data_IF_348733881747
#
_entry.id   IF_348733881747
#
_cell.length_a   1.000
_cell.length_b   1.000
_cell.length_c   1.000
_cell.angle_alpha   90.00
_cell.angle_beta   90.00
_cell.angle_gamma   90.00
#
_symmetry.space_group_name_H-M   'P 1'
#
loop_
_entity.id
_entity.type
_entity.pdbx_description
1 polymer ?
#
# COMPACT_ATOMS: atom_id res chain seq x y z
N UNK A 1 0.38 2.91 24.08
CA UNK A 1 -0.03 2.14 22.90
C UNK A 1 0.48 0.53 22.25
N UNK A 2 1.67 0.17 23.27
CA UNK A 2 2.10 -1.11 22.88
C UNK A 2 0.94 -2.52 23.57
N UNK A 3 0.43 -1.88 24.51
CA UNK A 3 -0.56 -2.53 25.16
C UNK A 3 -2.44 -3.23 24.08
N UNK A 4 -2.15 -1.90 23.32
CA UNK A 4 -3.41 -1.85 22.29
C UNK A 4 -2.70 -2.98 20.71
N UNK A 5 -1.83 -3.57 21.00
CA UNK A 5 -1.66 -4.20 19.41
C UNK A 5 -2.13 -3.37 18.42
N UNK A 6 -1.68 -1.66 18.61
CA UNK A 6 -1.52 -1.17 17.13
C UNK A 6 -0.13 -1.07 16.72
N UNK A 7 0.75 -1.68 15.51
CA UNK A 7 1.41 -1.62 15.44
C UNK A 7 2.40 -0.63 15.05
N UNK A 8 3.82 -0.79 15.39
CA UNK A 8 5.21 0.73 15.48
C UNK A 8 4.88 1.64 14.68
N UNK A 9 4.39 1.54 13.31
CA UNK A 9 3.72 2.50 12.67
C UNK A 9 2.60 2.98 13.05
N UNK A 10 1.23 2.98 13.13
CA UNK A 10 -0.11 3.41 13.82
C UNK A 10 0.67 4.49 15.27
N UNK A 11 1.30 3.84 16.11
CA UNK A 11 1.82 4.11 17.24
C UNK A 11 2.57 5.23 16.74
N UNK A 12 3.80 5.14 16.24
CA UNK A 12 4.69 6.39 15.79
C UNK A 12 4.28 7.36 15.11
N UNK A 13 3.66 7.14 14.25
CA UNK A 13 2.62 8.08 12.86
C UNK A 13 1.58 8.94 14.37
N UNK A 14 1.13 8.48 15.41
CA UNK A 14 0.31 8.67 16.49
C UNK A 14 0.93 10.22 17.36
N UNK A 15 1.90 9.51 17.59
CA UNK A 15 3.06 10.06 18.70
C UNK A 15 3.23 11.17 18.00
N UNK A 16 4.05 10.95 16.76
CA UNK A 16 4.62 12.28 16.24
C UNK A 16 3.96 12.93 15.65
N UNK A 17 2.38 13.01 15.40
CA UNK A 17 1.19 14.07 15.71
C UNK A 17 0.96 14.86 16.49
N UNK A 18 0.78 13.72 17.67
CA UNK A 18 0.42 14.43 19.01
C UNK A 18 1.81 15.38 20.08
N UNK A 19 2.58 15.17 19.21
CA UNK A 19 3.85 15.52 19.92
C UNK A 19 4.14 17.26 19.73
N UNK A 20 3.74 17.75 19.01
CA UNK A 20 3.51 19.06 18.72
C UNK A 20 3.22 19.61 19.62
N UNK A 21 3.72 20.90 20.53
CA UNK A 21 2.80 22.01 21.38
C UNK A 21 1.97 22.47 20.30
N UNK A 22 0.75 22.45 21.44
CA UNK A 22 -1.01 22.66 20.73
C UNK A 22 -0.33 24.47 20.73
N UNK A 23 -1.09 24.92 19.58
CA UNK A 23 -1.54 26.42 18.88
C UNK A 23 -2.11 26.76 20.00
N UNK A 24 -3.07 26.11 21.16
CA UNK A 24 -3.82 26.63 22.28
C UNK A 24 -3.31 27.29 23.34
N UNK A 25 -1.99 26.19 23.43
CA UNK A 25 -1.22 26.79 24.50
C UNK A 25 -0.54 27.98 24.29
N UNK A 26 -0.01 28.33 23.25
CA UNK A 26 0.47 29.80 22.83
C UNK A 26 -0.71 31.06 23.42
N UNK A 27 -1.97 30.52 23.42
CA UNK A 27 -2.57 31.79 23.74
C UNK A 27 -2.74 31.36 25.21
N UNK A 28 -2.84 30.18 25.99
CA UNK A 28 -2.91 30.46 27.75
C UNK A 28 -1.87 31.48 27.89
N UNK A 29 -0.33 30.82 27.24
CA UNK A 29 1.37 31.44 27.27
C UNK A 29 1.34 32.81 27.33
N UNK A 30 0.49 33.67 26.28
CA UNK A 30 0.50 35.22 25.77
C UNK A 30 -0.72 36.02 26.65
N UNK A 31 -1.82 35.08 27.42
CA UNK A 31 -2.26 35.73 28.43
C UNK A 31 -2.10 35.58 29.75
N UNK A 32 -1.20 34.15 30.00
CA UNK A 32 -0.43 34.42 31.39
C UNK A 32 0.92 35.76 31.34
N UNK A 33 1.43 36.26 30.28
CA UNK A 33 2.21 37.71 30.08
C UNK A 33 1.69 38.49 30.54
N UNK A 34 0.59 38.69 29.85
CA UNK A 34 -0.64 40.01 29.87
C UNK A 34 -0.68 39.80 31.11
N UNK A 35 -1.32 38.87 32.32
CA UNK A 35 -1.38 38.80 33.64
C UNK A 35 -0.50 39.16 34.64
N UNK A 36 0.91 38.86 33.53
CA UNK A 36 2.46 38.99 34.76
C UNK A 36 2.73 37.84 35.16
N UNK A 37 1.85 36.50 35.19
CA UNK A 37 2.65 35.36 36.02
C UNK A 37 3.58 34.78 35.00
N UNK A 38 3.83 35.49 33.83
CA UNK A 38 4.73 34.79 32.36
C UNK A 38 5.88 35.55 32.11
N UNK A 39 6.78 35.43 31.81
CA UNK A 39 8.06 36.45 31.76
C UNK A 39 7.92 36.40 29.95
N UNK A 40 7.70 37.41 29.11
CA UNK A 40 7.82 37.64 27.93
C UNK A 40 9.00 36.76 27.06
N UNK A 41 9.95 36.44 27.79
CA UNK A 41 11.04 35.21 27.70
C UNK A 41 10.56 34.32 27.30
N UNK A 42 10.31 33.56 28.03
CA UNK A 42 9.29 32.03 28.16
C UNK A 42 8.36 31.83 27.28
N UNK A 43 7.29 33.26 26.61
CA UNK A 43 6.49 33.32 25.51
C UNK A 43 7.75 33.05 24.14
N UNK A 44 8.29 33.29 24.23
CA UNK A 44 9.09 33.90 23.51
C UNK A 44 9.70 32.47 22.82
N UNK A 45 10.55 31.69 23.98
CA UNK A 45 11.00 30.12 23.55
C UNK A 45 9.86 29.35 23.40
N UNK A 46 9.10 29.36 23.82
CA UNK A 46 8.33 27.97 23.44
C UNK A 46 7.82 28.21 21.90
N UNK A 47 7.38 29.81 21.70
CA UNK A 47 7.23 29.71 20.18
C UNK A 47 8.34 29.64 19.28
N UNK A 48 9.50 29.72 19.76
CA UNK A 48 10.76 28.85 19.00
C UNK A 48 10.37 26.85 18.56
N UNK A 49 10.23 26.99 20.23
CA UNK A 49 10.02 25.41 20.60
C UNK A 49 9.16 24.79 19.11
N UNK A 50 7.74 25.67 19.33
CA UNK A 50 6.65 25.41 18.45
C UNK A 50 7.27 25.28 17.10
N UNK A 51 7.57 26.27 16.69
CA UNK A 51 8.00 26.65 15.12
C UNK A 51 8.55 25.62 14.66
N UNK A 52 9.76 25.13 15.51
CA UNK A 52 11.04 24.18 14.98
C UNK A 52 10.25 22.87 15.15
N UNK A 53 9.45 22.54 16.00
CA UNK A 53 8.61 20.88 16.00
C UNK A 53 7.80 21.22 15.18
N UNK A 54 7.10 22.60 14.71
CA UNK A 54 5.88 22.27 13.38
C UNK A 54 6.66 22.14 11.83
N UNK A 55 8.35 22.56 11.82
CA UNK A 55 8.55 22.02 10.72
C UNK A 55 9.54 20.95 11.09
N UNK A 56 9.89 20.40 11.89
CA UNK A 56 10.22 18.88 11.99
C UNK A 56 9.02 17.82 11.96
N UNK A 57 8.16 18.17 12.54
CA UNK A 57 7.10 16.98 12.70
C UNK A 57 6.64 16.98 10.79
N UNK A 58 6.34 18.10 10.33
CA UNK A 58 6.28 18.13 8.37
C UNK A 58 7.34 17.23 7.75
N UNK A 59 8.54 17.58 8.26
CA UNK A 59 9.64 16.18 7.81
C UNK A 59 9.43 15.50 8.06
N UNK A 60 9.21 15.14 9.47
CA UNK A 60 8.90 13.73 10.16
C UNK A 60 7.88 12.58 9.69
N UNK A 61 6.85 13.19 9.18
CA UNK A 61 5.83 12.66 8.78
C UNK A 61 6.21 12.26 6.97
N UNK A 62 6.67 13.23 6.54
CA UNK A 62 6.75 12.90 4.90
C UNK A 62 7.99 12.28 4.72
N UNK A 63 8.74 12.02 5.79
CA UNK A 63 10.00 10.95 5.72
C UNK A 63 9.35 9.68 6.82
N UNK A 64 8.46 9.88 7.47
CA UNK A 64 7.87 9.05 8.32
C UNK A 64 8.64 7.77 8.28
N UNK A 65 8.37 7.21 7.08
CA UNK A 65 8.69 5.70 6.44
C UNK A 65 10.12 5.15 6.34
N UNK A 66 10.88 5.82 6.61
CA UNK A 66 12.49 5.99 6.22
C UNK A 66 12.82 6.26 7.74
N UNK A 67 12.40 7.03 8.44
CA UNK A 67 12.74 6.94 10.15
C UNK A 67 12.04 5.92 11.15
N UNK A 68 10.82 5.36 10.69
CA UNK A 68 10.43 4.12 10.83
C UNK A 68 11.18 2.59 10.64
N UNK A 69 11.90 2.43 9.57
CA UNK A 69 12.77 1.56 9.27
C UNK A 69 14.12 1.74 10.33
N UNK A 70 14.23 2.93 10.37
CA UNK A 70 15.57 3.28 10.75
C UNK A 70 15.19 2.76 12.67
N UNK A 71 14.46 3.45 13.07
CA UNK A 71 14.10 3.43 14.80
C UNK A 71 13.87 1.65 14.62
N UNK A 72 13.15 0.55 13.77
CA UNK A 72 12.42 -0.38 14.29
C UNK A 72 14.31 -1.46 14.44
N UNK A 73 14.87 -1.28 12.86
CA UNK A 73 16.43 -1.49 13.85
C UNK A 73 16.64 -1.08 14.80
N UNK A 74 16.86 -0.11 15.66
CA UNK A 74 17.52 0.43 16.62
C UNK A 74 16.63 -0.47 17.96
N UNK A 75 15.09 -0.08 17.45
CA UNK A 75 14.42 -0.85 18.78
C UNK A 75 14.69 -2.79 18.68
N UNK A 76 14.62 -3.35 17.56
CA UNK A 76 15.40 -4.39 17.69
C UNK A 76 16.67 -4.47 18.38
N UNK A 77 17.58 -3.80 18.12
CA UNK A 77 18.94 -3.86 18.87
C UNK A 77 18.84 -3.58 20.32
N UNK A 78 17.54 -3.27 20.94
CA UNK A 78 17.39 -3.14 22.12
C UNK A 78 16.56 -3.46 22.41
N UNK A 79 15.99 -4.89 22.06
CA UNK A 79 15.57 -5.95 22.66
C UNK A 79 14.29 -6.38 23.06
N UNK A 80 13.39 -5.12 22.18
CA UNK A 80 11.79 -4.61 22.02
C UNK A 80 11.36 -5.02 21.09
N UNK A 81 11.78 -6.19 20.97
CA UNK A 81 11.09 -7.24 19.36
C UNK A 81 9.36 -6.99 19.25
N UNK A 82 8.78 -6.68 18.07
CA UNK A 82 7.49 -6.30 18.06
C UNK A 82 6.70 -7.83 17.85
N UNK A 83 5.99 -7.85 18.96
CA UNK A 83 4.94 -8.80 19.34
C UNK A 83 4.16 -8.98 17.92
N UNK A 84 4.08 -8.26 17.07
CA UNK A 84 3.23 -8.21 15.70
C UNK A 84 4.18 -9.10 14.89
N UNK A 85 5.46 -9.10 14.75
CA UNK A 85 6.44 -10.47 14.47
C UNK A 85 6.27 -11.95 14.75
N UNK A 86 5.86 -12.21 15.84
CA UNK A 86 5.85 -13.47 16.43
C UNK A 86 5.09 -14.37 16.06
N UNK A 87 4.14 -14.03 14.99
CA UNK A 87 3.35 -14.54 14.22
C UNK A 87 3.89 -15.61 12.84
N UNK A 88 4.92 -14.90 12.38
CA UNK A 88 5.66 -14.78 11.06
C UNK A 88 6.93 -16.28 11.19
N UNK A 89 6.69 -16.89 12.32
CA UNK A 89 7.46 -17.73 12.78
C UNK A 89 7.30 -19.63 11.74
N UNK A 90 6.11 -19.73 11.97
CA UNK A 90 5.23 -20.64 11.00
C UNK A 90 4.41 -20.87 10.07
N UNK A 91 4.47 -19.87 9.32
CA UNK A 91 3.65 -20.03 7.63
C UNK A 91 5.25 -20.68 7.05
N UNK A 92 5.55 -21.71 6.66
CA UNK A 92 6.63 -22.65 5.43
C UNK A 92 7.12 -21.15 4.78
N UNK A 93 8.34 -21.18 4.67
CA UNK A 93 8.84 -20.47 3.24
C UNK A 93 8.72 -21.14 1.96
N UNK A 94 7.06 -21.19 1.66
CA UNK A 94 7.23 -21.52 0.37
C UNK A 94 7.23 -20.87 -0.83
N UNK A 95 8.39 -20.97 -1.78
CA UNK A 95 8.05 -20.09 -2.65
C UNK A 95 6.64 -19.80 -3.27
N UNK A 96 6.03 -18.49 -3.31
CA UNK A 96 5.02 -18.37 -4.66
C UNK A 96 5.35 -18.02 -5.47
N UNK A 97 4.87 -19.11 -6.69
CA UNK A 97 4.92 -18.39 -8.05
C UNK A 97 4.69 -17.16 -8.64
N UNK A 98 3.54 -16.98 -7.70
CA UNK A 98 2.66 -15.34 -8.33
C UNK A 98 2.80 -14.33 -7.22
N UNK A 99 3.27 -13.27 -7.17
CA UNK A 99 3.74 -12.24 -6.30
C UNK A 99 2.92 -11.02 -6.90
N UNK A 100 2.04 -10.30 -6.33
CA UNK A 100 1.60 -9.36 -6.29
C UNK A 100 2.45 -7.83 -5.36
N UNK A 101 2.45 -6.96 -6.19
CA UNK A 101 3.09 -5.79 -5.55
C UNK A 101 2.21 -4.63 -5.43
N UNK A 102 1.88 -4.74 -4.22
CA UNK A 102 0.19 -3.77 -3.82
C UNK A 102 -0.80 -4.25 -4.18
N UNK A 103 -2.22 -3.93 -3.20
CA UNK A 103 -3.09 -5.01 -3.23
C UNK A 103 -4.09 -3.29 -3.85
N UNK A 104 -4.88 -2.84 -5.25
CA UNK A 104 -5.91 -1.98 -5.11
C UNK A 104 -6.84 -2.66 -5.69
N UNK A 105 -7.94 -1.86 -6.49
CA UNK A 105 -8.88 -2.22 -7.14
C UNK A 105 -9.38 -3.31 -8.35
N UNK A 106 -7.30 -3.21 -9.03
CA UNK A 106 -7.91 -4.17 -9.86
C UNK A 106 -7.34 -5.87 -9.43
N UNK A 107 -6.29 -5.81 -8.63
CA UNK A 107 -5.69 -6.66 -7.79
C UNK A 107 -6.62 -7.14 -6.80
N UNK A 108 -8.27 -6.46 -5.81
CA UNK A 108 -9.29 -6.92 -5.31
C UNK A 108 -9.96 -7.48 -6.63
N UNK A 109 -10.37 -7.38 -7.19
CA UNK A 109 -11.14 -7.91 -8.70
C UNK A 109 -10.32 -9.01 -9.22
N UNK A 110 -9.25 -9.44 -9.55
CA UNK A 110 -8.36 -10.53 -9.65
C UNK A 110 -8.99 -11.36 -8.54
N UNK A 111 -7.98 -11.12 -7.48
CA UNK A 111 -8.13 -12.29 -6.16
C UNK A 111 -10.21 -12.23 -6.31
N UNK A 112 -10.90 -11.86 -6.07
CA UNK A 112 -12.34 -12.34 -6.29
C UNK A 112 -12.51 -13.16 -7.46
N UNK A 113 -12.47 -13.21 -8.21
CA UNK A 113 -11.98 -13.88 -9.89
C UNK A 113 -11.81 -15.04 -9.72
N UNK A 114 -10.30 -15.13 -9.31
CA UNK A 114 -9.20 -16.79 -8.43
C UNK A 114 -10.27 -16.76 -7.73
N UNK A 115 -10.80 -16.59 -6.37
CA UNK A 115 -11.08 -17.37 -5.54
C UNK A 115 -12.56 -17.99 -5.80
N UNK A 116 -13.30 -17.75 -7.21
CA UNK A 116 -14.26 -17.80 -7.59
C UNK A 116 -14.50 -18.81 -8.72
N UNK A 117 -13.70 -18.69 -9.67
CA UNK A 117 -13.38 -19.42 -10.50
C UNK A 117 -12.03 -20.32 -10.80
N UNK A 118 -10.97 -19.74 -10.33
CA UNK A 118 -9.29 -20.22 -10.47
C UNK A 118 -8.93 -20.61 -8.77
N UNK A 119 -9.49 -21.25 -7.97
CA UNK A 119 -9.01 -21.70 -6.54
C UNK A 119 -8.16 -22.05 -6.57
N UNK A 120 -7.42 -23.23 -7.03
CA UNK A 120 -6.39 -23.79 -7.48
C UNK A 120 -5.07 -22.29 -7.85
N UNK A 121 -5.23 -21.47 -8.08
CA UNK A 121 -4.15 -20.17 -8.11
C UNK A 121 -4.21 -19.94 -6.90
N UNK A 122 -5.20 -19.59 -5.88
CA UNK A 122 -4.75 -18.98 -4.65
C UNK A 122 -3.43 -18.97 -3.70
N UNK A 123 -3.34 -20.74 -4.08
CA UNK A 123 -2.04 -20.87 -2.80
C UNK A 123 -0.74 -20.33 -3.42
N UNK A 124 -0.33 -20.20 -4.43
CA UNK A 124 0.13 -19.97 -5.98
C UNK A 124 0.59 -18.49 -5.55
N UNK A 125 -0.51 -17.38 -4.46
CA UNK A 125 -0.29 -15.55 -4.73
C UNK A 125 0.31 -15.59 -3.36
N UNK A 126 1.35 -14.52 -3.33
CA UNK A 126 1.86 -14.25 -2.22
C UNK A 126 1.59 -11.85 -2.24
N UNK A 127 1.13 -11.56 -1.43
CA UNK A 127 0.68 -9.96 -1.93
C UNK A 127 1.49 -9.23 -0.79
N UNK A 128 2.17 -8.40 -1.59
CA UNK A 128 2.77 -7.38 -0.99
C UNK A 128 2.39 -6.03 -0.61
N UNK A 129 1.70 -5.43 0.56
CA UNK A 129 1.01 -4.38 0.64
C UNK A 129 1.18 -3.60 1.83
N UNK A 130 1.42 -2.38 1.69
CA UNK A 130 1.48 -1.67 2.77
C UNK A 130 0.39 -1.07 3.42
N UNK A 131 -0.49 -1.49 3.26
CA UNK A 131 -2.14 -1.26 4.40
C UNK A 131 -2.40 -2.91 5.01
N UNK A 132 -2.17 -2.15 6.44
CA UNK A 132 -2.49 -3.63 7.57
C UNK A 132 -3.97 -3.45 7.22
N UNK A 133 -5.08 -3.23 6.43
CA UNK A 133 -6.79 -3.42 6.90
C UNK A 133 -6.51 -4.68 5.03
N UNK A 134 -5.43 -4.31 4.49
CA UNK A 134 -5.38 -5.14 3.22
C UNK A 134 -5.14 -6.93 3.70
N UNK A 135 -4.31 -6.89 4.55
CA UNK A 135 -3.10 -7.94 5.41
C UNK A 135 -4.50 -8.68 6.10
N UNK A 136 -5.29 -8.09 7.10
CA UNK A 136 -5.94 -9.06 7.94
C UNK A 136 -7.45 -9.35 6.90
N UNK A 137 -7.93 -8.51 5.95
CA UNK A 137 -8.66 -9.25 5.00
C UNK A 137 -8.28 -10.34 4.37
N UNK A 138 -7.10 -10.51 3.63
CA UNK A 138 -6.51 -11.33 3.32
C UNK A 138 -5.35 -12.67 3.78
N UNK A 139 -5.57 -11.75 4.91
CA UNK A 139 -5.05 -12.94 6.34
C UNK A 139 -6.42 -14.00 6.19
N UNK A 140 -7.76 -13.41 6.54
CA UNK A 140 -8.92 -13.83 6.99
C UNK A 140 -9.28 -14.72 5.48
N UNK A 141 -8.76 -14.35 4.73
CA UNK A 141 -9.08 -15.02 3.54
C UNK A 141 -8.02 -16.33 3.39
N UNK A 142 -6.84 -16.57 4.11
CA UNK A 142 -6.30 -17.53 3.74
C UNK A 142 -4.99 -17.55 2.47
N UNK A 143 -4.72 -16.25 2.64
CA UNK A 143 -4.13 -15.81 1.38
C UNK A 143 -2.70 -14.93 2.05
N UNK A 144 -1.71 -15.33 1.52
CA UNK A 144 -0.31 -15.18 1.85
C UNK A 144 -0.18 -13.60 1.21
N UNK A 145 0.04 -12.76 2.70
CA UNK A 145 0.24 -11.45 2.70
C UNK A 145 1.39 -10.37 3.92
N UNK A 146 1.59 -10.19 2.73
CA UNK A 146 3.24 -9.32 3.89
C UNK A 146 2.95 -8.09 3.84
N UNK A 147 3.39 -7.60 4.92
CA UNK A 147 3.27 -6.51 5.34
C UNK A 147 4.54 -5.24 4.87
N UNK A 148 4.61 -4.48 3.81
CA UNK A 148 5.85 -4.18 3.06
C UNK A 148 5.59 -2.60 2.48
N UNK A 149 6.41 -2.05 2.16
CA UNK A 149 6.82 -1.16 1.24
C UNK A 149 7.46 -1.59 -0.57
N UNK A 150 6.52 -1.73 -1.22
CA UNK A 150 7.11 -1.94 -2.94
C UNK A 150 8.16 -1.41 -3.26
N UNK A 151 8.11 0.19 -2.58
CA UNK A 151 9.55 0.78 -3.17
C UNK A 151 10.81 0.67 -2.74
N UNK A 152 10.82 -0.34 -1.91
CA UNK A 152 12.18 -0.57 -1.17
C UNK A 152 12.82 -2.22 -1.53
N UNK A 153 13.82 -2.20 -1.77
CA UNK A 153 14.58 -3.62 -2.33
C UNK A 153 14.60 -4.51 -0.97
N UNK A 154 15.00 -3.77 0.50
CA UNK A 154 15.34 -4.99 1.72
C UNK A 154 13.67 -5.51 1.53
N UNK A 155 12.67 -4.73 1.64
CA UNK A 155 11.39 -4.78 2.31
C UNK A 155 11.21 -6.16 1.27
N UNK A 156 11.29 -6.16 -0.49
CA UNK A 156 11.41 -6.93 -1.52
C UNK A 156 11.77 -8.24 -1.23
N UNK A 157 13.30 -8.28 -0.53
CA UNK A 157 14.38 -9.31 -0.36
C UNK A 157 13.62 -10.27 0.60
N UNK A 158 13.19 -9.45 1.54
CA UNK A 158 12.95 -10.11 3.43
C UNK A 158 11.52 -10.87 2.91
N UNK A 159 10.57 -10.71 1.94
CA UNK A 159 9.49 -11.13 1.21
C UNK A 159 9.23 -12.15 0.69
N UNK A 160 10.93 -12.65 0.34
CA UNK A 160 11.17 -13.61 -0.61
C UNK A 160 10.61 -13.70 -1.92
N UNK A 161 10.57 -12.66 -2.76
CA UNK A 161 10.45 -12.50 -3.91
C UNK A 161 10.87 -13.26 -5.09
N UNK A 162 12.39 -13.53 -4.56
CA UNK A 162 13.42 -14.14 -5.63
C UNK A 162 12.82 -15.13 -6.48
N UNK A 163 11.89 -16.31 -6.23
CA UNK A 163 11.53 -17.04 -5.94
C UNK A 163 9.73 -17.10 -7.22
N UNK A 164 9.65 -15.35 -7.60
CA UNK A 164 8.44 -15.69 -7.74
C UNK A 164 8.71 -15.44 -9.69
N UNK A 165 7.81 -16.40 -9.94
CA UNK A 165 7.63 -16.49 -11.72
C UNK A 165 7.06 -15.45 -12.53
N UNK A 166 6.22 -15.17 -11.99
CA UNK A 166 5.42 -13.80 -12.14
C UNK A 166 5.07 -12.27 -10.96
N UNK A 167 5.70 -11.83 -11.65
CA UNK A 167 5.13 -10.27 -10.36
C UNK A 167 4.42 -9.33 -11.37
N UNK A 168 3.07 -8.98 -10.50
CA UNK A 168 1.97 -8.40 -11.06
C UNK A 168 1.79 -6.95 -10.12
N UNK A 169 1.95 -5.82 -10.68
CA UNK A 169 1.51 -4.47 -9.98
C UNK A 169 0.56 -3.90 -10.82
N UNK A 170 -0.82 -3.97 -10.35
CA UNK A 170 -1.52 -3.30 -11.07
C UNK A 170 -1.94 -1.88 -10.17
N UNK A 171 -1.39 -1.18 -9.36
CA UNK A 171 -1.40 -0.21 -8.92
C UNK A 171 -1.13 1.06 -10.01
N UNK A 172 -1.97 2.28 -10.38
CA UNK A 172 -1.59 3.31 -11.66
C UNK A 172 -0.37 3.92 -10.77
N UNK A 173 0.51 4.56 -11.77
CA UNK A 173 1.87 5.52 -10.78
C UNK A 173 0.86 6.81 -10.32
N UNK A 174 0.11 7.34 -10.07
CA UNK A 174 -0.71 8.34 -9.84
C UNK A 174 -1.04 7.89 -7.86
N UNK A 175 -1.38 6.34 -7.45
CA UNK A 175 -1.33 6.06 -6.40
C UNK A 175 0.13 5.63 -6.09
N UNK A 176 1.12 5.51 -6.21
CA UNK A 176 2.40 4.94 -6.21
C UNK A 176 3.11 6.37 -5.50
N UNK A 177 3.34 6.04 -4.14
CA UNK A 177 4.35 7.21 -3.21
C UNK A 177 5.72 6.52 -3.48
N UNK A 178 6.59 7.33 -3.60
CA UNK A 178 8.12 6.85 -3.51
C UNK A 178 8.90 6.35 -5.13
N UNK A 179 7.92 5.42 -5.80
CA UNK A 179 7.88 4.71 -7.05
C UNK A 179 7.05 4.84 -8.00
N UNK A 180 7.31 4.45 -8.87
CA UNK A 180 6.48 4.20 -10.06
C UNK A 180 6.81 2.95 -10.81
N UNK A 181 5.80 2.20 -11.50
CA UNK A 181 5.99 1.32 -12.72
C UNK A 181 6.96 1.29 -13.44
N UNK A 182 7.45 2.21 -13.69
CA UNK A 182 9.22 1.84 -14.30
C UNK A 182 10.13 1.74 -13.33
N UNK A 183 10.42 1.70 -12.35
CA UNK A 183 11.19 1.97 -11.59
C UNK A 183 11.14 0.62 -10.50
N UNK A 184 9.59 0.24 -10.74
CA UNK A 184 8.99 -1.26 -9.90
C UNK A 184 9.51 -2.22 -11.02
N UNK A 185 9.35 -2.03 -12.02
CA UNK A 185 10.70 -3.29 -13.02
C UNK A 185 11.67 -3.15 -13.20
N UNK A 186 12.43 -2.65 -12.70
CA UNK A 186 14.06 -2.13 -12.63
C UNK A 186 14.66 -2.93 -11.26
N UNK A 187 13.51 -2.38 -10.07
CA UNK A 187 13.74 -3.04 -9.06
C UNK A 187 13.72 -5.01 -8.95
N UNK A 188 12.47 -5.29 -10.03
CA UNK A 188 12.11 -6.32 -10.28
C UNK A 188 12.81 -7.48 -10.91
N UNK A 189 13.31 -6.46 -11.77
CA UNK A 189 14.72 -7.11 -12.80
C UNK A 189 15.67 -7.63 -12.01
N UNK A 190 16.00 -6.42 -10.84
CA UNK A 190 17.82 -7.07 -10.25
C UNK A 190 17.05 -7.80 -9.37
N UNK A 191 16.22 -8.14 -8.35
CA UNK A 191 16.29 -8.80 -7.34
C UNK A 191 15.46 -10.22 -8.07
N UNK A 192 14.58 -10.49 -9.00
CA UNK A 192 14.33 -12.73 -9.70
C UNK A 192 14.09 -11.77 -11.44
N UNK A 193 15.43 -11.50 -11.88
CA UNK A 193 15.66 -11.91 -13.28
C UNK A 193 14.74 -12.30 -14.33
N UNK A 194 14.38 -13.78 -13.85
CA UNK A 194 13.45 -14.92 -13.93
C UNK A 194 11.77 -14.83 -14.63
N UNK A 195 11.50 -13.67 -13.68
CA UNK A 195 9.99 -13.74 -13.24
C UNK A 195 9.61 -12.46 -14.67
N UNK A 196 8.30 -13.11 -14.62
CA UNK A 196 6.97 -12.40 -15.95
C UNK A 196 6.99 -11.35 -15.28
N UNK A 197 6.80 -9.77 -15.63
CA UNK A 197 6.50 -8.76 -15.46
C UNK A 197 5.15 -8.24 -15.58
N UNK A 198 4.24 -7.69 -14.89
CA UNK A 198 2.60 -7.55 -15.58
C UNK A 198 2.79 -6.20 -14.66
N UNK A 199 2.33 -5.40 -15.28
CA UNK A 199 1.86 -3.67 -15.05
C UNK A 199 0.55 -3.64 -15.44
N UNK A 200 0.09 -2.11 -14.69
CA UNK A 200 -0.85 -1.26 -15.40
C UNK A 200 -0.39 -0.05 -16.36
N UNK A 201 -1.30 0.42 -17.38
CA UNK A 201 -0.78 1.84 -17.35
C UNK A 201 -2.28 2.28 -17.87
N UNK A 202 -2.41 3.74 -17.61
CA UNK A 202 -3.87 4.26 -18.12
C UNK A 202 -3.97 4.64 -19.13
N UNK A 203 -2.39 5.15 -20.22
CA UNK A 203 -2.27 5.62 -21.20
C UNK A 203 -2.02 4.97 -22.42
N UNK A 204 -2.23 5.16 -23.44
CA UNK A 204 -1.30 3.72 -24.57
C UNK A 204 0.38 4.24 -24.69
N UNK A 205 0.14 5.28 -24.55
CA UNK A 205 2.25 6.12 -24.48
C UNK A 205 2.71 5.82 -23.50
N UNK A 206 2.38 5.67 -22.12
CA UNK A 206 2.92 5.47 -21.11
C UNK A 206 3.10 3.73 -21.02
N UNK A 207 1.92 3.12 -21.31
CA UNK A 207 2.06 1.76 -21.50
C UNK A 207 3.40 1.45 -22.72
N UNK A 208 4.03 1.82 -23.44
CA UNK A 208 4.81 1.77 -24.80
C UNK A 208 6.39 1.92 -23.77
N UNK A 209 6.19 2.88 -23.22
CA UNK A 209 7.36 3.41 -22.23
C UNK A 209 7.34 1.91 -21.01
N UNK A 210 6.95 1.45 -20.52
CA UNK A 210 7.01 0.31 -19.74
C UNK A 210 7.19 -1.07 -20.80
N UNK A 211 6.29 -1.47 -21.41
CA UNK A 211 7.08 -2.37 -22.26
C UNK A 211 8.92 -1.78 -22.71
N UNK A 212 9.74 -0.73 -22.63
CA UNK A 212 10.77 -0.42 -23.07
C UNK A 212 11.49 -0.36 -22.36
N UNK A 213 10.76 -0.39 -20.91
CA UNK A 213 11.47 -0.59 -19.86
C UNK A 213 11.33 -1.85 -19.20
N UNK A 214 11.03 -2.82 -19.97
CA UNK A 214 11.20 -4.36 -19.84
C UNK A 214 9.81 -5.05 -19.18
N UNK A 215 8.85 -4.49 -19.28
CA UNK A 215 7.78 -5.20 -18.65
C UNK A 215 7.24 -6.07 -19.59
N UNK A 216 6.70 -7.59 -19.74
CA UNK A 216 6.53 -8.44 -20.20
C UNK A 216 5.14 -8.80 -20.37
N UNK A 217 4.34 -7.68 -19.65
CA UNK A 217 2.83 -7.14 -20.13
C UNK A 217 2.45 -6.34 -19.71
N UNK A 218 1.49 -5.21 -20.25
CA UNK A 218 0.77 -3.91 -19.67
C UNK A 218 -0.85 -4.14 -19.89
N UNK A 219 -1.10 -4.30 -18.73
CA UNK A 219 -2.49 -4.25 -18.87
C UNK A 219 -3.45 -2.79 -18.83
N UNK A 220 -4.03 -2.47 -20.36
CA UNK A 220 -4.81 -1.34 -19.92
C UNK A 220 -6.48 -1.65 -19.49
N UNK A 221 -6.52 -0.81 -18.55
CA UNK A 221 -7.62 -1.02 -18.22
C UNK A 221 -8.78 0.04 -18.70
N UNK A 222 -8.49 0.59 -19.16
CA UNK A 222 -9.58 1.48 -20.15
C UNK A 222 -9.62 1.50 -21.90
N UNK A 223 -8.75 0.32 -22.13
CA UNK A 223 -8.72 -0.20 -23.09
C UNK A 223 -9.69 -1.25 -23.22
N UNK A 224 -9.29 -2.10 -22.34
CA UNK A 224 -10.03 -3.68 -22.03
C UNK A 224 -11.96 -3.21 -21.53
N UNK A 225 -12.21 -1.42 -21.07
CA UNK A 225 -13.17 -1.27 -20.88
C UNK A 225 -14.11 -0.72 -21.73
N UNK A 226 -13.34 -0.50 -22.98
CA UNK A 226 -13.39 0.41 -23.85
C UNK A 226 -14.47 -0.71 -24.66
N UNK A 227 -13.94 -2.16 -24.64
CA UNK A 227 -14.39 -3.05 -25.10
C UNK A 227 -15.68 -3.62 -24.97
N UNK A 228 -15.59 -3.53 -23.38
CA UNK A 228 -17.46 -4.03 -22.72
C UNK A 228 -18.40 -2.79 -22.81
N UNK A 229 -17.93 -1.85 -23.15
CA UNK A 229 -18.53 -0.53 -23.27
C UNK A 229 -19.26 -0.85 -24.44
N UNK A 230 -18.24 -0.92 -25.89
CA UNK A 230 -18.64 -1.32 -27.07
C UNK A 230 -19.89 -2.55 -27.26
N UNK A 231 -19.41 -3.29 -26.23
CA UNK A 231 -20.33 -4.20 -26.73
C UNK A 231 -22.21 -3.88 -25.95
N UNK A 232 -21.78 -3.42 -25.04
CA UNK A 232 -22.95 -3.27 -24.15
C UNK A 232 -23.96 -1.66 -24.87
N UNK A 233 -23.18 -0.97 -25.55
CA UNK A 233 -23.92 0.06 -27.03
C UNK A 233 -24.22 -0.78 -27.71
N UNK A 234 -23.81 -1.60 -28.25
CA UNK A 234 -24.27 -2.77 -29.43
C UNK A 234 -25.76 -3.18 -28.88
N UNK A 235 -25.63 -4.12 -27.69
CA UNK A 235 -26.68 -4.94 -27.22
C UNK A 235 -27.73 -3.72 -26.81
N UNK A 236 -27.55 -2.30 -26.40
CA UNK A 236 -28.50 -1.40 -26.43
C UNK A 236 -29.50 -0.92 -28.06
N UNK A 237 -28.20 -0.95 -28.68
CA UNK A 237 -28.99 -0.77 -30.35
C UNK A 237 -29.61 -1.74 -30.49
N UNK A 238 -29.18 -3.00 -30.68
CA UNK A 238 -30.19 -4.38 -30.57
C UNK A 238 -31.52 -5.11 -29.77
N UNK A 239 -31.84 -3.67 -28.92
CA UNK A 239 -32.50 -4.13 -27.99
C UNK A 239 -32.52 -5.48 -26.95
N UNK A 240 -31.14 -5.66 -27.00
CA UNK A 240 -30.63 -6.81 -26.25
C UNK A 240 -30.06 -6.29 -24.75
N UNK A 241 -30.28 -5.15 -24.32
CA UNK A 241 -30.05 -4.88 -23.04
C UNK A 241 -30.75 -5.43 -21.49
N UNK A 242 -31.71 -5.72 -21.71
CA UNK A 242 -32.41 -6.66 -20.86
C UNK A 242 -31.86 -7.72 -20.52
N UNK A 243 -31.27 -8.35 -21.57
CA UNK A 243 -30.09 -9.69 -21.20
C UNK A 243 -28.99 -9.23 -19.97
N UNK A 244 -28.06 -8.51 -20.99
CA UNK A 244 -27.12 -8.31 -20.51
C UNK A 244 -27.24 -7.16 -19.16
N UNK A 245 -28.12 -6.50 -18.91
CA UNK A 245 -28.48 -6.49 -17.50
C UNK A 245 -28.84 -7.14 -16.40
N UNK A 246 -29.29 -8.51 -16.68
CA UNK A 246 -29.63 -9.79 -16.10
C UNK A 246 -28.23 -10.17 -15.51
N UNK A 247 -27.84 -10.71 -16.89
CA UNK A 247 -26.25 -11.16 -16.91
C UNK A 247 -25.65 -10.66 -15.78
N UNK A 248 -25.32 -8.77 -15.92
CA UNK A 248 -24.71 -8.06 -15.04
C UNK A 248 -24.94 -8.32 -13.47
N UNK A 249 -26.54 -8.04 -13.09
CA UNK A 249 -26.88 -8.19 -11.95
C UNK A 249 -26.52 -10.07 -11.06
N UNK A 250 -26.70 -10.92 -11.93
CA UNK A 250 -26.48 -12.48 -11.18
C UNK A 250 -24.83 -12.68 -10.99
N UNK A 251 -23.69 -12.09 -12.45
CA UNK A 251 -22.45 -11.52 -12.15
C UNK A 251 -22.47 -10.92 -10.50
N UNK A 252 -22.56 -9.92 -10.41
CA UNK A 252 -22.76 -8.83 -9.16
C UNK A 252 -22.95 -9.94 -7.97
N UNK A 253 -24.29 -10.40 -7.73
CA UNK A 253 -24.10 -11.00 -7.08
C UNK A 253 -24.08 -12.35 -6.19
N UNK A 254 -22.83 -12.83 -7.25
CA UNK A 254 -22.01 -13.92 -6.89
C UNK A 254 -20.49 -12.98 -6.12
N UNK A 255 -20.08 -11.47 -6.49
CA UNK A 255 -18.86 -10.51 -6.53
C UNK A 255 -18.61 -10.51 -5.21
N UNK A 256 -17.44 -10.26 -4.59
CA UNK A 256 -17.33 -10.32 -3.21
C UNK A 256 -15.65 -10.36 -2.89
N UNK A 257 -15.31 -8.71 -3.62
CA UNK A 257 -14.17 -8.06 -3.56
C UNK A 257 -13.44 -8.04 -1.98
N UNK A 258 -12.37 -8.21 -1.80
CA UNK A 258 -11.70 -7.81 -0.48
C UNK A 258 -11.76 -6.39 -0.17
N UNK A 259 -12.06 -5.20 -0.89
CA UNK A 259 -11.74 -3.69 -1.13
C UNK A 259 -13.16 -3.07 -1.07
N UNK A 260 -14.25 -3.76 -1.40
CA UNK A 260 -15.77 -3.49 -1.26
C UNK A 260 -15.91 -2.88 0.01
#
# INVERSE_FOLDING_TARGET
LYGLRAGHRASLLATINLSQVSEFALVILSLGVGLGHIEKTTLTTVTWVFAFLAVASTYAITYSHQLQGFLSRMFEAVGLRDLAHRKEEQREDTAHPVVMLGFFRIASAFMDEVLRKHPNLKPLIKVVDFNPEVREKLSALGIACVYGDVSNADTLHHANIHHAEVVLCTIPDAFLKGTNNKKLIALVRGLCPHAKVIVTAERPLHARELYDAGADFVIQPSALAGVSVTEAVQGGLASALEKLRTEAKEELATRAEVLA
#
